data_IF_508295904621
#
_entry.id   IF_508295904621
#
_cell.length_a   1.000
_cell.length_b   1.000
_cell.length_c   1.000
_cell.angle_alpha   90.00
_cell.angle_beta   90.00
_cell.angle_gamma   90.00
#
_symmetry.space_group_name_H-M   'P 1'
#
loop_
_entity.id
_entity.type
_entity.pdbx_description
1 polymer ?
#
# COMPACT_ATOMS: atom_id res chain seq x y z
N UNK A 1 -8.13 14.41 16.78
CA UNK A 1 -6.99 13.58 16.51
C UNK A 1 -8.24 12.02 15.63
N UNK A 2 -7.79 12.33 14.42
CA UNK A 2 -8.18 11.20 13.37
C UNK A 2 -7.71 10.05 13.70
N UNK A 3 -8.32 8.83 14.55
CA UNK A 3 -8.56 7.20 14.58
C UNK A 3 -8.48 6.72 13.23
N UNK A 4 -7.68 6.54 12.17
CA UNK A 4 -7.14 6.23 11.11
C UNK A 4 -7.58 4.65 11.14
N UNK A 5 -7.08 4.25 12.17
CA UNK A 5 -7.27 2.40 12.51
C UNK A 5 -8.40 2.09 13.31
N UNK A 6 -9.27 1.15 12.99
CA UNK A 6 -10.29 0.99 14.06
C UNK A 6 -10.10 0.04 15.18
N UNK A 7 -10.48 0.57 16.02
CA UNK A 7 -10.51 0.02 17.57
C UNK A 7 -9.02 -0.15 18.29
N UNK A 8 -8.33 1.49 17.99
CA UNK A 8 -6.94 1.49 18.06
C UNK A 8 -6.40 1.85 19.38
N UNK A 9 -7.78 1.61 20.61
CA UNK A 9 -7.79 1.75 21.70
C UNK A 9 -9.00 0.39 22.84
N UNK A 10 -8.82 -0.38 21.38
CA UNK A 10 -9.84 -1.44 22.11
C UNK A 10 -9.02 -2.60 21.83
N UNK A 11 -8.94 -3.92 22.70
CA UNK A 11 -8.59 -5.29 22.51
C UNK A 11 -7.20 -5.10 22.18
N UNK A 12 -6.29 -4.01 22.76
CA UNK A 12 -4.95 -4.15 22.82
C UNK A 12 -4.08 -3.89 21.08
N UNK A 13 -5.07 -3.27 20.30
CA UNK A 13 -4.47 -2.68 19.03
C UNK A 13 -3.53 -2.15 18.79
N UNK A 14 -3.46 -0.73 19.96
CA UNK A 14 -2.49 0.37 20.38
C UNK A 14 -0.68 -0.05 20.48
N UNK A 15 -1.17 -1.84 21.18
CA UNK A 15 0.38 -2.01 21.22
C UNK A 15 0.88 -3.08 19.94
N UNK A 16 0.05 -3.42 18.69
CA UNK A 16 0.32 -4.17 17.57
C UNK A 16 0.58 -2.32 16.88
N UNK A 17 -0.03 -1.50 17.09
CA UNK A 17 -0.11 -0.20 15.95
C UNK A 17 1.54 0.10 16.52
N UNK A 18 1.84 0.18 17.85
CA UNK A 18 3.10 0.40 18.70
C UNK A 18 4.35 -0.67 18.22
N UNK A 19 4.41 -1.59 17.63
CA UNK A 19 4.90 -2.53 17.74
C UNK A 19 5.18 -2.42 16.09
N UNK A 20 4.79 -2.75 15.47
CA UNK A 20 4.62 -2.70 14.02
C UNK A 20 5.34 -1.29 13.72
N UNK A 21 5.03 -0.02 14.16
CA UNK A 21 5.59 1.03 13.83
C UNK A 21 7.55 1.08 13.83
N UNK A 22 7.46 0.72 15.17
CA UNK A 22 8.57 0.09 15.82
C UNK A 22 9.91 -0.95 15.17
N UNK A 23 9.30 -1.74 14.47
CA UNK A 23 9.57 -2.91 13.88
C UNK A 23 9.61 -2.63 12.03
N UNK A 24 9.52 -1.41 11.85
CA UNK A 24 9.45 -1.07 10.45
C UNK A 24 10.90 -1.25 9.81
N UNK A 25 11.18 -1.69 8.21
CA UNK A 25 12.35 -2.31 7.91
C UNK A 25 13.19 -0.96 8.05
N UNK A 26 14.45 -1.36 8.05
CA UNK A 26 15.74 -0.44 8.09
C UNK A 26 16.09 0.28 6.51
N UNK A 27 15.57 -0.83 5.67
CA UNK A 27 15.99 -0.07 4.54
C UNK A 27 14.67 1.06 3.76
N UNK A 28 13.53 0.22 4.08
CA UNK A 28 12.61 1.41 4.23
C UNK A 28 12.65 2.68 4.79
N UNK A 29 13.01 2.52 6.08
CA UNK A 29 13.00 4.01 6.40
C UNK A 29 14.53 4.93 5.90
N UNK A 30 15.49 4.06 5.48
CA UNK A 30 16.76 4.47 4.74
C UNK A 30 16.12 5.14 3.08
N UNK A 31 14.90 4.25 3.03
CA UNK A 31 14.88 5.19 1.69
C UNK A 31 13.95 6.53 1.67
N UNK A 32 13.16 6.28 3.15
CA UNK A 32 12.00 7.47 3.23
C UNK A 32 13.41 8.68 3.47
N UNK A 33 14.25 8.36 4.53
CA UNK A 33 15.26 9.44 4.99
C UNK A 33 15.98 10.15 3.35
N UNK A 34 16.03 9.62 2.86
CA UNK A 34 16.71 10.04 1.17
C UNK A 34 16.16 10.60 0.33
N UNK A 35 14.49 10.23 0.45
CA UNK A 35 13.39 10.24 -0.71
C UNK A 35 12.99 11.97 -0.65
N UNK A 36 13.77 12.99 -1.54
CA UNK A 36 13.29 14.34 -1.85
C UNK A 36 11.42 14.65 -2.47
N UNK A 37 11.05 14.60 -1.19
CA UNK A 37 9.51 14.72 -0.62
C UNK A 37 9.12 15.96 -1.73
N UNK A 38 9.97 16.96 -1.90
CA UNK A 38 10.02 18.26 -2.47
C UNK A 38 9.71 18.10 -3.82
N UNK A 39 10.46 17.30 -4.40
CA UNK A 39 10.29 17.10 -6.12
C UNK A 39 9.17 15.86 -6.57
N UNK A 40 9.08 15.11 -5.59
CA UNK A 40 8.20 13.91 -5.91
C UNK A 40 7.29 13.21 -4.83
N UNK A 41 6.22 12.93 -5.05
CA UNK A 41 5.92 11.84 -3.84
C UNK A 41 5.31 10.73 -4.23
N UNK A 42 7.11 9.64 -3.19
CA UNK A 42 6.61 8.33 -3.62
C UNK A 42 5.19 7.39 -3.74
N UNK A 43 5.15 6.26 -3.76
CA UNK A 43 4.27 5.68 -4.33
C UNK A 43 4.54 4.07 -3.79
N UNK A 44 3.24 3.88 -2.79
CA UNK A 44 3.05 2.43 -2.48
C UNK A 44 1.86 1.84 -3.32
N UNK A 45 2.26 0.65 -3.81
CA UNK A 45 1.01 0.07 -4.25
C UNK A 45 1.25 -1.37 -3.87
N UNK A 46 0.11 -1.79 -3.53
CA UNK A 46 -0.69 -2.79 -2.99
C UNK A 46 -1.45 -3.81 -3.53
N UNK A 47 -0.93 -4.81 -3.81
CA UNK A 47 -2.20 -5.70 -5.09
C UNK A 47 -2.31 -6.94 -3.88
N UNK A 48 -3.91 -6.81 -3.94
CA UNK A 48 -4.49 -8.04 -3.14
C UNK A 48 -5.60 -8.81 -4.49
N UNK A 49 -4.51 -10.03 -4.92
CA UNK A 49 -5.18 -10.76 -5.74
C UNK A 49 -6.47 -12.05 -5.41
N UNK A 50 -6.50 -11.90 -4.17
CA UNK A 50 -7.31 -12.86 -3.57
C UNK A 50 -8.50 -12.34 -3.03
N UNK A 51 -9.20 -12.83 -2.39
CA UNK A 51 -10.49 -12.57 -1.35
C UNK A 51 -10.15 -12.61 0.02
N UNK A 52 -9.17 -12.20 0.93
CA UNK A 52 -8.90 -12.30 1.95
C UNK A 52 -8.49 -10.76 1.84
N UNK A 53 -8.51 -10.65 3.28
CA UNK A 53 -8.53 -9.31 4.35
C UNK A 53 -6.88 -8.88 4.08
N UNK A 54 -6.66 -7.71 4.07
CA UNK A 54 -5.70 -7.31 4.36
C UNK A 54 -5.33 -7.07 5.83
N UNK A 55 -3.86 -7.59 6.53
CA UNK A 55 -2.98 -7.58 7.82
C UNK A 55 -3.16 -6.23 8.21
N UNK A 56 -3.42 -6.78 9.62
CA UNK A 56 -3.54 -5.21 10.15
C UNK A 56 -2.25 -4.55 10.34
N UNK A 57 -1.28 -5.02 10.31
CA UNK A 57 0.55 -4.73 10.24
C UNK A 57 0.70 -4.07 8.77
N UNK A 58 -0.35 -4.78 7.95
CA UNK A 58 0.20 -4.10 6.36
C UNK A 58 -0.87 -2.80 6.63
N UNK A 59 -2.20 -3.15 7.09
CA UNK A 59 -2.72 -1.22 6.99
C UNK A 59 -2.41 -0.51 8.02
N UNK A 60 -1.45 -1.21 8.86
CA UNK A 60 -0.80 0.29 10.06
C UNK A 60 0.48 0.75 9.23
N UNK A 61 1.40 -0.27 8.29
CA UNK A 61 2.34 0.41 6.94
C UNK A 61 1.81 1.09 6.16
N UNK A 62 0.80 1.05 6.10
CA UNK A 62 -0.25 1.87 4.46
C UNK A 62 -0.41 3.42 5.41
N UNK A 63 -1.16 3.04 6.60
CA UNK A 63 -1.48 4.58 7.04
C UNK A 63 -0.28 5.40 7.37
N UNK A 64 0.94 4.83 7.79
CA UNK A 64 1.97 5.36 8.53
C UNK A 64 2.85 5.96 7.23
N UNK A 65 3.08 5.01 5.68
CA UNK A 65 3.13 5.70 4.87
C UNK A 65 2.52 6.63 3.84
N UNK A 66 1.35 6.73 3.92
CA UNK A 66 0.53 8.13 3.71
C UNK A 66 0.63 9.11 4.74
N UNK A 67 0.95 9.05 6.02
CA UNK A 67 0.91 10.09 6.76
C UNK A 67 2.41 10.67 6.77
N UNK A 68 3.73 9.74 6.10
CA UNK A 68 4.57 10.40 5.69
C UNK A 68 4.92 11.61 3.95
N UNK A 69 3.84 10.65 3.95
CA UNK A 69 3.72 11.84 2.73
C UNK A 69 3.84 10.90 0.50
N UNK A 70 3.46 9.16 1.29
CA UNK A 70 3.37 8.66 0.32
C UNK A 70 1.83 8.52 -0.47
N UNK A 71 1.69 8.57 -1.61
CA UNK A 71 1.00 8.33 -2.37
C UNK A 71 0.56 6.58 -2.44
N UNK A 72 -0.63 5.90 -1.43
CA UNK A 72 -1.12 4.33 -1.97
C UNK A 72 -1.82 4.28 -2.34
N UNK A 73 -1.74 3.22 -3.67
CA UNK A 73 -2.92 2.65 -4.35
C UNK A 73 -3.05 1.00 -3.86
N UNK A 74 -4.58 0.45 -3.47
CA UNK A 74 -4.67 -0.43 -3.30
C UNK A 74 -5.18 -0.99 -4.65
N UNK A 75 -4.76 -1.93 -5.07
CA UNK A 75 -5.44 -2.70 -6.80
C UNK A 75 -6.03 -4.03 -5.88
N UNK A 76 -7.10 -4.03 -5.97
CA UNK A 76 -8.29 -5.09 -5.92
C UNK A 76 -8.54 -6.14 -6.89
N UNK A 77 -8.23 -6.67 -7.75
CA UNK A 77 -8.90 -7.19 -9.20
C UNK A 77 -9.70 -7.91 -9.02
N UNK A 78 -10.36 -8.62 -7.87
CA UNK A 78 -11.42 -9.25 -7.22
C UNK A 78 -12.88 -8.28 -6.69
N UNK A 79 -12.59 -6.90 -6.42
CA UNK A 79 -13.28 -6.07 -6.42
C UNK A 79 -13.96 -6.23 -4.24
N UNK A 80 -13.33 -7.15 -3.97
CA UNK A 80 -13.52 -7.98 -2.59
C UNK A 80 -13.24 -6.56 -1.87
N UNK A 81 -13.90 -6.54 -0.71
CA UNK A 81 -13.55 -4.60 0.80
C UNK A 81 -12.46 -5.11 1.21
N UNK A 82 -11.35 -5.41 1.09
CA UNK A 82 -10.03 -5.82 1.82
C UNK A 82 -9.38 -4.59 2.81
N UNK A 83 -9.56 -3.79 2.41
CA UNK A 83 -9.36 -2.31 3.56
C UNK A 83 -10.33 -1.89 4.49
N UNK A 84 -11.59 -2.18 3.67
CA UNK A 84 -12.38 -0.87 4.64
C UNK A 84 -12.39 -1.35 6.36
N UNK A 85 -12.12 -2.82 6.60
CA UNK A 85 -12.62 -3.12 7.86
C UNK A 85 -11.78 -2.90 8.69
N UNK A 86 -10.19 -1.58 8.34
CA UNK A 86 -9.06 -1.75 9.58
C UNK A 86 -9.04 -0.53 9.42
N UNK A 87 -10.07 0.68 8.68
CA UNK A 87 -10.13 2.26 8.86
C UNK A 87 -11.31 2.24 9.49
N UNK A 88 -11.26 4.08 10.59
CA UNK A 88 -12.25 4.02 10.60
C UNK A 88 -13.51 5.21 9.73
N UNK A 89 -12.55 5.79 8.35
CA UNK A 89 -13.27 6.38 7.69
C UNK A 89 -12.86 6.15 6.63
N UNK A 90 -13.38 6.51 5.38
CA UNK A 90 -13.20 6.14 3.80
C UNK A 90 -11.62 6.74 3.61
N UNK A 91 -10.52 5.58 3.23
CA UNK A 91 -9.30 6.23 3.68
C UNK A 91 -8.93 6.83 2.27
N UNK A 92 -9.67 5.75 1.19
CA UNK A 92 -9.29 6.01 -0.30
C UNK A 92 -10.64 6.26 -0.98
N UNK A 93 -10.52 7.19 -2.15
CA UNK A 93 -11.52 6.88 -2.94
C UNK A 93 -11.74 5.28 -3.37
N UNK A 94 -12.69 4.79 -3.83
CA UNK A 94 -12.88 3.98 -4.85
C UNK A 94 -12.67 4.04 -6.42
N UNK A 95 -12.27 3.60 -7.62
CA UNK A 95 -12.64 3.55 -9.07
C UNK A 95 -12.70 2.53 -9.44
N UNK A 96 -13.66 1.58 -10.09
CA UNK A 96 -13.77 0.68 -10.68
C UNK A 96 -13.08 1.08 -11.92
N UNK A 97 -12.20 0.04 -12.97
CA UNK A 97 -11.54 -0.19 -13.59
C UNK A 97 -11.66 -1.28 -14.29
N UNK A 98 -12.61 -1.26 -15.68
CA UNK A 98 -12.86 -2.96 -15.98
C UNK A 98 -13.86 -3.87 -15.08
N UNK A 99 -13.87 -4.73 -16.10
CA UNK A 99 -14.09 -6.29 -14.97
C UNK A 99 -13.46 -6.85 -13.87
N UNK A 100 -14.25 -7.77 -12.85
CA UNK A 100 -13.56 -8.13 -11.67
C UNK A 100 -12.67 -9.59 -12.60
N UNK A 101 -11.51 -9.61 -11.73
CA UNK A 101 -10.33 -10.96 -12.35
C UNK A 101 -10.19 -11.78 -10.63
N UNK A 102 -10.72 -12.51 -10.89
CA UNK A 102 -10.31 -13.66 -9.90
C UNK A 102 -9.26 -14.46 -9.86
N UNK A 103 -8.72 -14.82 -11.19
CA UNK A 103 -7.19 -15.54 -11.19
C UNK A 103 -6.14 -14.39 -11.53
N UNK A 104 -5.91 -13.51 -10.97
CA UNK A 104 -4.79 -12.66 -11.58
C UNK A 104 -3.82 -12.95 -11.10
N UNK A 105 -2.72 -13.67 -11.97
CA UNK A 105 -1.63 -14.25 -11.28
C UNK A 105 -0.06 -13.05 -11.25
N UNK A 106 -0.20 -12.52 -10.11
CA UNK A 106 1.22 -11.85 -10.24
C UNK A 106 2.81 -11.95 -10.35
N UNK A 107 3.32 -11.58 -11.56
CA UNK A 107 4.21 -12.28 -11.88
C UNK A 107 5.72 -11.61 -10.69
N UNK A 108 6.40 -12.65 -10.56
CA UNK A 108 7.78 -12.43 -9.50
C UNK A 108 8.36 -11.14 -10.17
N UNK A 109 8.42 -10.30 -9.67
CA UNK A 109 9.26 -8.59 -9.99
C UNK A 109 10.42 -8.97 -9.98
N UNK A 110 11.25 -10.09 -9.39
CA UNK A 110 12.45 -9.99 -9.10
C UNK A 110 13.35 -10.69 -10.61
N UNK A 111 11.96 -11.39 -11.06
CA UNK A 111 12.51 -12.69 -12.07
C UNK A 111 12.60 -11.35 -13.56
N UNK A 112 11.82 -10.45 -13.58
CA UNK A 112 11.42 -9.51 -14.71
C UNK A 112 12.92 -8.79 -15.42
N UNK A 113 13.30 -9.16 -16.17
CA UNK A 113 14.88 -8.91 -16.54
C UNK A 113 14.47 -7.30 -17.08
N UNK A 114 15.45 -6.35 -16.90
CA UNK A 114 15.38 -5.19 -17.08
C UNK A 114 15.11 -4.84 -18.37
N UNK A 115 14.77 -5.59 -19.70
CA UNK A 115 14.31 -5.49 -20.73
C UNK A 115 13.14 -5.36 -20.98
N UNK A 116 12.50 -5.92 -19.77
CA UNK A 116 10.66 -5.34 -19.36
C UNK A 116 10.46 -4.27 -18.78
N UNK A 117 11.57 -3.99 -17.72
CA UNK A 117 11.32 -2.21 -17.51
C UNK A 117 10.94 -1.31 -18.37
N UNK A 118 11.85 -1.81 -19.42
CA UNK A 118 11.81 -0.58 -21.00
C UNK A 118 10.42 -0.23 -21.57
N UNK A 119 10.13 -1.33 -21.43
CA UNK A 119 8.79 -1.14 -21.77
C UNK A 119 7.84 -0.81 -21.51
N UNK A 120 7.54 -1.18 -20.13
CA UNK A 120 6.93 -0.57 -18.96
C UNK A 120 7.24 0.91 -18.99
N UNK A 121 8.49 1.25 -18.65
CA UNK A 121 8.82 2.69 -18.67
C UNK A 121 8.41 3.56 -20.12
N UNK A 122 7.98 2.67 -20.73
CA UNK A 122 7.88 3.73 -22.57
C UNK A 122 5.74 3.99 -22.67
N UNK A 123 5.20 2.78 -21.60
CA UNK A 123 4.04 3.18 -21.89
C UNK A 123 3.60 3.86 -20.46
N UNK A 124 3.97 4.08 -19.53
CA UNK A 124 3.69 5.29 -18.54
C UNK A 124 4.11 6.76 -18.53
N UNK A 125 5.37 6.78 -19.86
CA UNK A 125 5.85 8.02 -19.97
C UNK A 125 6.92 8.51 -19.15
N UNK A 126 7.77 9.24 -19.81
CA UNK A 126 8.87 9.95 -18.99
C UNK A 126 8.59 10.38 -17.77
N UNK A 127 8.60 10.20 -16.71
CA UNK A 127 8.73 10.60 -15.50
C UNK A 127 8.45 9.73 -14.64
N UNK A 128 9.76 9.09 -14.04
CA UNK A 128 9.90 8.64 -13.17
C UNK A 128 11.87 9.06 -12.69
#
# INVERSE_FOLDING_TARGET
>A
DQKLIRGTFENGTEYTVIATALNLPKDLLRKIQKFDFTKKNPKLIYINPTEERISLEDSILAAFLSLVGFDVLFFVPTGYQCIEQHFTRPFASETQIGDYLYDLRIPDFNTVQESGLHSIRKLFGRSI
#
